data_IF_969794365517
#
_entry.id   IF_969794365517
#
_cell.length_a   1.000
_cell.length_b   1.000
_cell.length_c   1.000
_cell.angle_alpha   90.00
_cell.angle_beta   90.00
_cell.angle_gamma   90.00
#
_symmetry.space_group_name_H-M   'P 1'
#
loop_
_entity.id
_entity.type
_entity.pdbx_description
1 polymer ?
#
# COMPACT_ATOMS: atom_id res chain seq x y z
N UNK A 1 13.62 -2.99 19.02
CA UNK A 1 13.16 -1.87 18.02
C UNK A 1 12.10 -1.89 18.33
N UNK A 2 11.37 -0.50 18.61
CA UNK A 2 9.68 -0.45 18.39
C UNK A 2 9.16 -1.38 16.85
N UNK A 3 8.47 -1.78 16.24
CA UNK A 3 7.95 -2.07 15.05
C UNK A 3 6.97 -1.27 14.46
N UNK A 4 7.28 -0.69 13.39
CA UNK A 4 6.47 0.53 12.69
C UNK A 4 5.27 -0.28 12.71
N UNK A 5 3.76 0.77 12.82
CA UNK A 5 2.38 0.29 12.10
C UNK A 5 2.38 0.08 10.86
N UNK A 6 1.28 -1.05 10.57
CA UNK A 6 0.79 -1.62 9.18
C UNK A 6 -0.24 0.01 8.76
N UNK A 7 -0.25 0.20 7.92
CA UNK A 7 -1.28 1.73 7.17
C UNK A 7 -2.24 1.23 6.60
N UNK A 8 -2.92 0.49 7.85
CA UNK A 8 -4.76 -0.12 7.75
C UNK A 8 -5.42 1.08 8.09
N UNK A 9 -6.07 1.41 6.90
CA UNK A 9 -6.86 2.47 7.27
C UNK A 9 -7.02 3.67 7.15
N UNK A 10 -5.62 3.92 6.78
CA UNK A 10 -5.27 5.54 6.78
C UNK A 10 -5.20 5.72 4.85
N UNK A 11 -6.04 6.44 5.19
CA UNK A 11 -6.41 6.89 3.44
C UNK A 11 -5.21 8.02 3.10
N UNK A 12 -4.99 9.37 4.08
CA UNK A 12 -3.70 10.16 3.77
C UNK A 12 -2.27 9.71 3.57
N UNK A 13 -1.50 10.28 2.34
CA UNK A 13 -0.28 10.13 2.43
C UNK A 13 0.60 10.38 3.23
N UNK A 14 -0.10 11.81 3.59
CA UNK A 14 0.93 12.49 4.19
C UNK A 14 1.14 11.90 5.72
N UNK A 15 0.15 11.25 6.37
CA UNK A 15 0.17 10.26 7.77
C UNK A 15 0.60 9.42 7.87
N UNK A 16 0.87 8.45 6.90
CA UNK A 16 1.62 7.69 6.52
C UNK A 16 3.45 7.63 6.35
N UNK A 17 3.62 9.05 5.53
CA UNK A 17 5.27 9.60 5.89
C UNK A 17 5.42 10.16 7.20
N UNK A 18 4.16 10.60 8.02
CA UNK A 18 4.93 11.42 9.38
C UNK A 18 5.20 10.51 10.23
N UNK A 19 4.02 9.38 10.46
CA UNK A 19 3.40 8.35 11.80
C UNK A 19 4.22 7.29 11.80
N UNK A 20 5.39 6.96 11.34
CA UNK A 20 5.71 6.07 11.64
C UNK A 20 5.07 4.50 11.17
N UNK A 21 4.72 4.92 10.39
CA UNK A 21 3.98 3.72 9.60
C UNK A 21 5.15 2.84 8.42
N UNK A 22 4.62 1.36 8.07
CA UNK A 22 5.32 0.95 7.18
C UNK A 22 5.29 1.55 5.85
N UNK A 23 6.33 2.02 4.72
CA UNK A 23 5.98 1.98 3.46
C UNK A 23 5.68 0.93 2.72
N UNK A 24 4.13 0.45 1.98
CA UNK A 24 4.43 -0.88 1.30
C UNK A 24 4.60 -0.44 -0.22
N UNK A 25 5.25 -1.41 -0.49
CA UNK A 25 5.57 -0.71 -1.90
C UNK A 25 4.50 -2.09 -2.92
N UNK A 26 3.64 -1.72 -3.43
CA UNK A 26 2.36 -2.36 -4.44
C UNK A 26 3.40 -2.21 -5.94
N UNK A 27 4.10 -2.15 -6.46
CA UNK A 27 4.28 -1.76 -7.46
C UNK A 27 4.30 -2.99 -8.37
N UNK A 28 4.64 -4.52 -7.43
CA UNK A 28 4.42 -5.79 -8.12
C UNK A 28 3.49 -6.16 -8.81
N UNK A 29 2.47 -6.31 -7.74
CA UNK A 29 1.30 -6.50 -7.45
C UNK A 29 0.05 -5.53 -8.24
N UNK A 30 0.82 -4.53 -8.98
CA UNK A 30 -0.58 -3.34 -9.94
C UNK A 30 0.16 -4.22 -11.02
N UNK A 31 1.74 -4.21 -11.43
CA UNK A 31 2.47 -5.16 -12.80
C UNK A 31 1.44 -6.30 -12.79
N UNK A 32 1.83 -7.25 -12.15
CA UNK A 32 1.02 -8.30 -12.36
C UNK A 32 -0.43 -8.00 -12.72
N UNK A 33 -1.74 -7.44 -12.16
CA UNK A 33 -2.77 -7.03 -12.31
C UNK A 33 -2.56 -6.49 -13.63
N UNK A 34 -2.41 -5.84 -14.00
CA UNK A 34 -2.16 -5.09 -15.47
C UNK A 34 -1.75 -6.00 -16.47
N UNK A 35 -1.08 -6.94 -16.18
CA UNK A 35 -0.82 -8.34 -16.91
C UNK A 35 -1.49 -9.20 -17.20
N UNK A 36 -2.41 -9.53 -16.26
CA UNK A 36 -3.28 -10.61 -16.39
C UNK A 36 -4.69 -10.22 -16.70
N UNK A 37 -4.63 -9.16 -17.37
CA UNK A 37 -6.00 -8.14 -17.38
C UNK A 37 -7.48 -8.86 -16.62
N UNK A 38 -6.73 -8.91 -15.37
CA UNK A 38 -8.10 -8.96 -14.70
C UNK A 38 -9.06 -8.00 -14.53
N UNK A 39 -10.38 -8.43 -15.30
CA UNK A 39 -11.72 -7.03 -14.70
C UNK A 39 -11.74 -6.88 -13.07
N UNK A 40 -11.38 -5.29 -13.18
CA UNK A 40 -11.30 -4.79 -11.92
C UNK A 40 -13.08 -4.78 -11.70
N UNK A 41 -13.14 -5.85 -10.50
CA UNK A 41 -14.45 -5.60 -10.04
C UNK A 41 -14.15 -5.08 -8.24
N UNK A 42 -14.63 -4.04 -8.31
CA UNK A 42 -14.97 -2.91 -7.29
C UNK A 42 -15.76 -3.14 -6.05
#
# INVERSE_FOLDING_TARGET
MEKKMLPIGIENFEEIRTENYYYVDKTSMIRDFLLRRGKVNL
#
